data_IF_214538686288
#
_entry.id   IF_214538686288
#
_cell.length_a   1.000
_cell.length_b   1.000
_cell.length_c   1.000
_cell.angle_alpha   90.00
_cell.angle_beta   90.00
_cell.angle_gamma   90.00
#
_symmetry.space_group_name_H-M   'P 1'
#
loop_
_entity.id
_entity.type
_entity.pdbx_description
1 polymer ?
#
# COMPACT_ATOMS: atom_id res chain seq x y z
N UNK A 1 10.00 6.05 -7.45
CA UNK A 1 9.18 4.97 -8.07
C UNK A 1 7.97 6.31 -8.26
N UNK A 2 7.29 6.64 -7.10
CA UNK A 2 6.12 7.82 -6.74
C UNK A 2 6.01 8.77 -8.04
N UNK A 3 7.49 9.78 -8.61
CA UNK A 3 7.43 10.12 -9.77
C UNK A 3 7.16 9.64 -10.85
N UNK A 4 8.16 8.41 -11.02
CA UNK A 4 7.74 7.69 -12.51
C UNK A 4 6.26 7.30 -12.66
N UNK A 5 5.85 6.84 -11.66
CA UNK A 5 4.55 6.05 -11.83
C UNK A 5 3.19 7.56 -12.11
N UNK A 6 3.73 9.29 -11.09
CA UNK A 6 2.84 9.85 -11.79
C UNK A 6 3.14 10.47 -13.62
N UNK A 7 4.04 10.63 -13.57
CA UNK A 7 4.67 10.81 -15.32
C UNK A 7 3.87 9.70 -15.94
N UNK A 8 3.72 8.31 -15.56
CA UNK A 8 3.46 7.44 -16.22
C UNK A 8 2.02 7.67 -16.43
N UNK A 9 1.21 7.66 -15.46
CA UNK A 9 -0.50 8.51 -15.10
C UNK A 9 -0.38 9.69 -15.77
N UNK A 10 0.02 10.68 -16.34
CA UNK A 10 0.13 11.63 -17.38
C UNK A 10 0.03 11.56 -18.58
N UNK A 11 0.84 10.38 -18.65
CA UNK A 11 0.85 9.76 -20.21
C UNK A 11 -0.39 8.83 -20.68
N UNK A 12 -1.36 8.26 -19.92
CA UNK A 12 -2.27 7.47 -19.51
C UNK A 12 -2.16 5.77 -18.91
N UNK A 13 -0.99 5.69 -18.65
CA UNK A 13 -0.96 4.35 -17.49
C UNK A 13 -1.60 4.18 -16.32
N UNK A 14 -1.93 3.27 -16.56
CA UNK A 14 -2.63 2.98 -14.89
C UNK A 14 -1.83 1.82 -14.02
N UNK A 15 -2.10 1.87 -12.43
CA UNK A 15 -0.98 0.46 -12.13
C UNK A 15 -1.67 -0.90 -12.32
N UNK A 16 -0.90 -1.60 -12.31
CA UNK A 16 -1.53 -3.29 -12.80
C UNK A 16 -0.59 -3.79 -11.63
N UNK A 17 0.59 -3.94 -10.96
CA UNK A 17 1.30 -4.73 -10.37
C UNK A 17 2.52 -3.94 -9.28
N UNK A 18 3.05 -4.93 -8.27
CA UNK A 18 4.13 -4.56 -7.65
C UNK A 18 4.53 -5.44 -7.64
N UNK A 19 6.18 -5.30 -7.28
CA UNK A 19 6.65 -6.21 -6.91
C UNK A 19 7.89 -5.64 -6.44
N UNK A 20 8.08 -6.84 -5.26
CA UNK A 20 9.67 -6.47 -4.62
C UNK A 20 11.35 -6.88 -5.22
N UNK A 21 11.85 -6.77 -5.69
CA UNK A 21 13.19 -7.51 -6.15
C UNK A 21 14.49 -7.09 -6.14
N UNK A 22 15.52 -7.82 -6.91
CA UNK A 22 16.77 -7.52 -6.84
C UNK A 22 17.01 -7.59 -8.69
N UNK A 23 17.64 -6.05 -8.64
CA UNK A 23 18.19 -5.50 -10.24
C UNK A 23 19.32 -6.41 -9.95
N UNK A 24 19.75 -7.11 -11.30
CA UNK A 24 20.84 -7.55 -11.42
C UNK A 24 22.46 -6.73 -11.33
N UNK A 25 22.66 -5.24 -10.86
CA UNK A 25 23.25 -4.64 -10.53
C UNK A 25 23.67 -4.80 -8.58
N UNK A 26 22.76 -5.61 -8.44
CA UNK A 26 22.83 -5.72 -6.45
C UNK A 26 21.77 -4.54 -6.13
N UNK A 27 20.78 -3.74 -6.68
CA UNK A 27 20.49 -2.84 -6.73
C UNK A 27 18.84 -3.46 -5.75
N UNK A 28 18.50 -2.87 -4.76
CA UNK A 28 17.19 -3.96 -3.88
C UNK A 28 16.48 -2.53 -4.22
N UNK A 29 15.15 -3.24 -5.10
CA UNK A 29 14.28 -2.26 -5.73
C UNK A 29 12.72 -2.74 -5.83
N UNK A 30 11.64 -1.62 -5.50
CA UNK A 30 10.44 -1.58 -6.15
C UNK A 30 9.92 -1.75 -7.96
N UNK A 31 9.63 -2.82 -8.22
CA UNK A 31 9.16 -3.00 -9.47
C UNK A 31 7.73 -2.79 -9.24
N UNK A 32 7.38 -1.71 -10.16
CA UNK A 32 5.79 -1.59 -10.45
C UNK A 32 5.66 -1.83 -11.89
N UNK A 33 4.53 -2.85 -12.53
CA UNK A 33 4.01 -2.42 -14.01
C UNK A 33 2.58 -1.42 -14.01
N UNK A 34 2.67 -1.11 -15.10
CA UNK A 34 1.76 -0.55 -15.41
C UNK A 34 1.26 -0.97 -17.07
N UNK A 35 -0.07 -0.75 -16.99
CA UNK A 35 -0.63 -1.01 -18.44
C UNK A 35 -1.16 0.24 -18.81
N UNK A 36 -0.96 0.37 -20.06
CA UNK A 36 -2.24 1.43 -20.62
C UNK A 36 -3.84 1.14 -20.84
N UNK A 37 -4.33 2.29 -19.76
CA UNK A 37 -5.68 2.27 -20.07
C UNK A 37 -6.70 1.89 -21.43
N UNK A 38 -7.39 1.07 -21.21
CA UNK A 38 -8.08 0.62 -22.63
C UNK A 38 -9.07 1.63 -23.28
N UNK A 39 -9.93 2.45 -22.16
CA UNK A 39 -10.43 3.82 -21.94
C UNK A 39 -9.97 4.96 -21.93
N UNK A 40 -10.77 5.94 -22.01
CA UNK A 40 -9.90 7.57 -21.99
C UNK A 40 -9.51 7.57 -20.52
N UNK A 41 -8.07 7.46 -20.17
CA UNK A 41 -7.53 8.17 -19.03
C UNK A 41 -8.05 8.97 -17.60
N UNK A 42 -8.98 8.39 -16.47
CA UNK A 42 -9.50 9.05 -15.95
C UNK A 42 -8.53 10.44 -15.59
N UNK A 43 -8.83 11.66 -16.00
CA UNK A 43 -7.89 12.76 -15.72
C UNK A 43 -7.73 12.92 -14.13
N UNK A 44 -5.85 13.36 -14.14
CA UNK A 44 -5.56 13.98 -12.88
C UNK A 44 -5.17 12.70 -11.74
N UNK A 45 -5.17 11.52 -12.27
CA UNK A 45 -4.86 10.32 -11.60
C UNK A 45 -3.66 10.21 -10.73
N UNK A 46 -3.42 10.40 -9.12
CA UNK A 46 -1.70 10.34 -8.65
C UNK A 46 -1.63 9.56 -7.73
N UNK A 47 -0.38 8.96 -7.85
CA UNK A 47 0.17 7.91 -6.83
C UNK A 47 0.69 8.45 -5.53
N UNK A 48 0.77 7.88 -4.49
CA UNK A 48 1.68 8.02 -3.92
C UNK A 48 2.45 6.36 -3.25
N UNK A 49 3.23 6.69 -3.29
CA UNK A 49 4.19 5.77 -2.90
C UNK A 49 4.86 5.34 -1.15
N UNK A 50 4.39 4.58 -0.06
CA UNK A 50 4.95 4.81 1.09
C UNK A 50 5.56 3.76 1.54
N UNK A 51 6.91 3.92 1.89
CA UNK A 51 7.87 3.02 2.14
C UNK A 51 8.06 3.01 3.56
N UNK A 52 8.65 1.78 4.59
CA UNK A 52 8.85 2.32 5.36
C UNK A 52 9.30 1.17 6.28
N UNK A 53 10.29 1.12 7.53
CA UNK A 53 10.49 -0.34 7.96
C UNK A 53 10.32 -0.65 9.08
N UNK A 54 8.86 0.47 9.55
CA UNK A 54 8.36 0.37 10.54
C UNK A 54 6.55 0.36 11.04
N UNK A 55 5.80 -0.65 11.24
CA UNK A 55 4.25 -0.44 10.98
C UNK A 55 4.10 0.26 11.59
N UNK A 56 4.26 1.18 12.90
CA UNK A 56 3.83 2.19 13.39
C UNK A 56 3.62 3.68 12.54
N UNK A 57 4.82 3.78 12.00
CA UNK A 57 4.70 5.02 11.09
C UNK A 57 3.91 4.89 9.83
N UNK A 58 3.59 3.56 9.18
CA UNK A 58 2.94 2.99 8.18
C UNK A 58 1.38 3.29 8.06
N UNK A 59 0.93 3.00 9.74
CA UNK A 59 -0.34 2.97 9.83
C UNK A 59 -0.62 4.58 9.37
N UNK A 60 0.32 5.84 10.40
CA UNK A 60 -0.08 7.12 10.20
C UNK A 60 -0.06 7.43 9.22
N UNK A 61 0.68 7.17 8.09
CA UNK A 61 1.20 7.54 6.83
C UNK A 61 0.38 7.04 5.50
N UNK A 62 -0.75 5.94 5.63
CA UNK A 62 -1.86 5.33 5.62
C UNK A 62 -2.77 6.02 5.71
N UNK A 63 -2.90 6.34 6.92
CA UNK A 63 -4.05 7.27 7.50
C UNK A 63 -4.04 8.77 7.48
N UNK A 64 -3.15 9.55 6.87
CA UNK A 64 -2.62 10.80 6.26
C UNK A 64 -3.52 10.67 4.71
N UNK A 65 -2.89 9.71 4.34
CA UNK A 65 -2.72 9.70 3.17
C UNK A 65 -4.62 9.16 2.77
N UNK A 66 -5.29 8.41 3.08
CA UNK A 66 -6.81 8.25 3.08
C UNK A 66 -7.23 9.48 3.64
N UNK A 67 -6.97 10.09 4.59
CA UNK A 67 -7.57 11.69 4.80
C UNK A 67 -7.86 12.46 3.75
N UNK A 68 -6.73 12.56 3.02
CA UNK A 68 -6.38 12.95 1.65
C UNK A 68 -7.35 12.54 -0.11
N UNK A 69 -7.50 11.41 0.83
CA UNK A 69 -8.41 10.11 -0.32
C UNK A 69 -8.02 9.70 -1.20
N UNK A 70 -6.82 9.39 -0.98
CA UNK A 70 -5.94 7.98 -1.48
C UNK A 70 -6.21 6.62 -1.14
N UNK A 71 -6.61 5.84 -2.05
CA UNK A 71 -7.15 4.45 -2.16
C UNK A 71 -5.75 3.78 -2.46
N UNK A 72 -6.31 2.55 -1.66
CA UNK A 72 -5.00 1.19 -1.48
C UNK A 72 -5.23 0.71 -3.05
N UNK A 73 -3.77 0.21 -3.55
CA UNK A 73 -3.59 -0.10 -4.76
C UNK A 73 -2.75 -1.51 -4.81
N UNK A 74 -1.87 -1.68 -3.79
CA UNK A 74 -0.68 -2.86 -3.99
C UNK A 74 0.13 -2.65 -3.16
N UNK A 75 0.84 -3.60 -2.44
CA UNK A 75 1.40 -3.22 -1.55
C UNK A 75 2.77 -4.44 -1.80
N UNK A 76 4.31 -4.27 -1.31
CA UNK A 76 5.05 -5.21 -1.54
C UNK A 76 5.80 -5.50 -0.33
N UNK A 77 6.79 -6.18 -0.51
CA UNK A 77 7.90 -6.33 0.73
C UNK A 77 9.42 -6.62 0.10
N UNK A 78 10.42 -5.63 0.14
CA UNK A 78 11.58 -5.36 -0.44
C UNK A 78 12.49 -5.63 0.35
N UNK A 79 14.06 -6.11 0.38
CA UNK A 79 14.83 -5.20 0.69
C UNK A 79 15.65 -3.82 0.67
N UNK A 80 16.17 -3.28 1.97
CA UNK A 80 16.35 -2.25 1.73
C UNK A 80 17.40 -1.53 1.19
N UNK A 81 18.62 -0.97 1.04
CA UNK A 81 20.05 -0.70 0.48
C UNK A 81 20.20 -0.57 1.68
N UNK A 82 20.04 -0.28 2.69
CA UNK A 82 20.92 -0.04 4.17
C UNK A 82 20.77 -1.27 4.96
N UNK A 83 20.29 -2.30 4.59
CA UNK A 83 20.11 -3.32 5.30
C UNK A 83 18.10 -3.51 5.42
N UNK A 84 17.66 -4.85 6.19
CA UNK A 84 16.76 -4.76 6.59
C UNK A 84 15.66 -5.03 5.25
N UNK A 85 14.16 -5.21 5.65
CA UNK A 85 13.04 -5.71 4.52
C UNK A 85 11.95 -4.23 5.21
N UNK A 86 11.69 -3.69 4.09
CA UNK A 86 10.84 -2.65 3.97
C UNK A 86 9.14 -2.73 3.45
N UNK A 87 8.36 -2.64 4.36
CA UNK A 87 7.09 -2.60 3.43
C UNK A 87 6.46 -1.36 2.64
N UNK A 88 6.34 -1.76 1.03
CA UNK A 88 6.07 -0.33 0.33
C UNK A 88 4.87 -0.79 0.24
N UNK A 89 3.59 0.41 0.19
CA UNK A 89 2.92 0.78 -0.17
C UNK A 89 2.28 1.53 -1.70
N UNK A 90 1.40 1.54 -2.32
CA UNK A 90 1.29 2.19 -3.21
C UNK A 90 -0.85 2.59 -3.23
N UNK A 91 -0.84 3.99 -3.09
CA UNK A 91 -1.88 4.67 -3.29
C UNK A 91 -2.51 5.35 -4.44
N UNK A 92 -3.43 5.37 -4.85
CA UNK A 92 -3.94 6.14 -5.78
C UNK A 92 -4.85 7.30 -5.21
N UNK A 93 -5.24 8.31 -6.30
CA UNK A 93 -6.45 9.16 -6.25
C UNK A 93 -6.43 9.53 -7.43
N UNK A 94 -8.05 9.58 -7.61
CA UNK A 94 -8.17 10.55 -8.95
C UNK A 94 -8.73 11.70 -8.78
N UNK A 95 -8.28 12.98 -9.41
CA UNK A 95 -8.42 14.09 -8.80
C UNK A 95 -10.17 14.53 -9.57
N UNK A 96 -10.51 13.70 -10.31
CA UNK A 96 -11.49 14.61 -11.29
C UNK A 96 -12.66 14.42 -10.87
N UNK A 97 -13.41 15.76 -10.22
CA UNK A 97 -14.94 15.55 -10.45
C UNK A 97 -15.66 15.25 -9.33
N UNK A 98 -14.85 14.38 -8.35
CA UNK A 98 -15.67 13.59 -7.23
C UNK A 98 -15.25 13.68 -5.82
N UNK A 99 -15.91 14.13 -4.64
CA UNK A 99 -15.03 14.78 -3.48
C UNK A 99 -14.40 13.60 -3.25
N UNK A 100 -12.79 13.74 -2.97
CA UNK A 100 -12.10 12.26 -2.70
C UNK A 100 -12.57 11.84 -0.92
N UNK A 101 -13.62 10.71 -1.10
CA UNK A 101 -14.15 10.13 0.31
C UNK A 101 -12.97 9.77 0.74
N UNK A 102 -12.92 10.08 2.38
CA UNK A 102 -12.09 9.95 3.28
C UNK A 102 -12.12 8.58 3.94
N UNK A 103 -10.78 7.43 3.47
CA UNK A 103 -10.47 6.57 3.50
C UNK A 103 -9.89 6.25 5.15
N UNK A 104 -10.35 5.34 6.24
CA UNK A 104 -10.01 4.74 7.63
C UNK A 104 -9.23 3.88 7.37
N UNK A 105 -7.91 3.98 7.06
CA UNK A 105 -7.03 2.80 7.31
C UNK A 105 -6.69 2.46 8.81
N UNK A 106 -6.53 0.69 8.89
CA UNK A 106 -6.20 0.05 10.09
C UNK A 106 -5.33 -0.90 9.32
N UNK A 107 -3.80 -0.92 10.47
CA UNK A 107 -2.90 -2.09 10.20
C UNK A 107 -3.19 -2.95 11.37
N UNK A 108 -3.57 -4.38 11.17
CA UNK A 108 -2.89 -5.00 12.57
C UNK A 108 -1.63 -6.18 12.10
N UNK A 109 -1.23 -5.74 13.29
CA UNK A 109 0.41 -6.02 13.35
C UNK A 109 0.28 -7.70 14.45
N UNK A 110 0.77 -8.47 13.45
CA UNK A 110 1.04 -10.11 14.77
C UNK A 110 1.89 -11.34 14.25
N UNK A 111 2.94 -11.13 15.21
CA UNK A 111 3.85 -12.48 15.29
C UNK A 111 3.11 -13.78 15.53
N UNK A 112 1.82 -13.97 15.79
CA UNK A 112 1.16 -15.31 16.31
C UNK A 112 -0.26 -15.04 15.21
N UNK A 113 0.02 -15.84 13.78
CA UNK A 113 -0.94 -16.18 12.94
C UNK A 113 -2.11 -16.45 13.71
N UNK A 114 -2.27 -17.35 15.34
CA UNK A 114 -3.27 -17.84 15.29
C UNK A 114 -4.15 -16.86 16.10
N UNK A 115 -4.01 -16.11 16.56
CA UNK A 115 -4.62 -14.60 16.91
C UNK A 115 -5.19 -13.66 15.98
N UNK A 116 -4.77 -13.74 14.74
CA UNK A 116 -5.11 -13.16 13.24
C UNK A 116 -6.63 -13.16 12.97
N UNK A 117 -6.93 -14.36 12.66
CA UNK A 117 -8.43 -14.76 12.78
C UNK A 117 -9.81 -13.69 13.81
N UNK A 118 -9.48 -13.98 15.07
CA UNK A 118 -9.81 -12.96 16.00
C UNK A 118 -9.94 -11.97 15.72
N UNK A 119 -8.48 -11.14 15.95
CA UNK A 119 -8.43 -9.52 15.11
C UNK A 119 -9.01 -9.34 13.95
N UNK A 120 -9.19 -9.80 12.82
CA UNK A 120 -9.20 -9.80 11.71
C UNK A 120 -11.09 -9.91 11.45
N UNK A 121 -11.44 -10.48 12.46
CA UNK A 121 -13.17 -10.63 12.67
C UNK A 121 -13.77 -9.42 13.89
N UNK A 122 -13.03 -9.55 14.72
CA UNK A 122 -12.97 -8.31 15.52
C UNK A 122 -12.98 -6.92 14.76
N UNK A 123 -12.03 -6.78 13.82
CA UNK A 123 -12.24 -5.74 12.98
C UNK A 123 -13.29 -5.42 11.99
N UNK A 124 -13.67 -6.39 11.53
CA UNK A 124 -14.80 -6.75 10.81
C UNK A 124 -16.15 -6.54 11.19
N UNK A 125 -16.44 -6.55 12.70
CA UNK A 125 -17.30 -6.35 13.17
C UNK A 125 -17.54 -4.58 13.71
N UNK A 126 -15.98 -4.18 13.45
CA UNK A 126 -16.24 -2.52 13.89
C UNK A 126 -16.38 -2.30 12.24
N UNK A 127 -16.65 -2.46 11.29
CA UNK A 127 -16.47 -2.01 10.15
C UNK A 127 -15.29 -2.05 8.62
N UNK A 128 -14.67 -2.66 9.33
CA UNK A 128 -13.43 -2.88 8.20
C UNK A 128 -13.60 -4.09 7.26
N UNK A 129 -13.02 -3.67 6.02
CA UNK A 129 -12.59 -4.67 5.15
C UNK A 129 -11.05 -4.70 4.88
N UNK A 130 -10.83 -5.99 4.74
CA UNK A 130 -9.58 -6.80 4.68
C UNK A 130 -9.13 -6.55 2.79
N UNK A 131 -7.78 -5.71 3.26
CA UNK A 131 -7.07 -5.05 1.72
C UNK A 131 -5.92 -5.93 1.01
N UNK A 132 -5.56 -6.23 2.21
CA UNK A 132 -4.32 -6.88 1.63
C UNK A 132 -3.37 -7.48 3.21
N UNK A 133 -2.46 -8.26 2.99
CA UNK A 133 -1.65 -9.48 3.72
C UNK A 133 -0.26 -8.89 3.41
N UNK A 134 0.52 -8.83 4.03
CA UNK A 134 1.91 -8.71 4.27
C UNK A 134 3.02 -9.88 4.80
N UNK A 135 3.48 -10.21 4.62
CA UNK A 135 4.46 -11.28 5.49
C UNK A 135 6.38 -10.73 5.26
N UNK A 136 6.53 -10.26 6.79
CA UNK A 136 7.74 -10.28 6.38
C UNK A 136 8.47 -10.23 7.93
N UNK A 137 10.32 -10.00 7.89
CA UNK A 137 10.86 -9.99 8.83
C UNK A 137 11.02 -8.42 9.34
N UNK A 138 9.76 -7.43 9.34
CA UNK A 138 9.78 -5.96 9.58
C UNK A 138 10.85 -5.61 10.60
N UNK A 139 11.27 -4.64 10.84
CA UNK A 139 12.37 -3.68 11.41
C UNK A 139 12.35 -4.17 13.55
N UNK A 140 11.27 -4.95 13.80
CA UNK A 140 11.21 -5.08 15.13
C UNK A 140 12.07 -7.34 15.03
N UNK A 141 12.71 -7.36 14.30
CA UNK A 141 13.39 -8.58 14.34
C UNK A 141 12.10 -9.51 14.72
N UNK A 142 10.95 -9.52 14.73
CA UNK A 142 10.16 -11.03 14.65
C UNK A 142 9.48 -11.63 12.91
N UNK A 143 9.38 -12.33 12.23
CA UNK A 143 8.54 -12.83 11.89
C UNK A 143 7.09 -12.07 11.83
N UNK A 144 6.32 -11.07 11.14
CA UNK A 144 5.34 -10.43 11.07
C UNK A 144 4.33 -10.77 10.33
N UNK A 145 3.49 -10.44 10.64
CA UNK A 145 1.93 -10.56 9.08
C UNK A 145 1.75 -9.24 9.45
N UNK A 146 1.49 -8.34 8.44
CA UNK A 146 0.50 -6.89 8.34
C UNK A 146 -0.56 -7.51 7.68
N UNK A 147 -1.91 -7.05 8.09
CA UNK A 147 -3.21 -6.97 7.50
C UNK A 147 -3.44 -5.47 6.91
N UNK A 148 -3.55 -5.06 5.93
CA UNK A 148 -4.22 -3.43 5.90
C UNK A 148 -5.93 -3.39 5.78
N UNK A 149 -6.23 -2.67 6.37
CA UNK A 149 -7.59 -2.72 6.50
C UNK A 149 -8.13 -1.47 5.76
N UNK A 150 -9.37 -1.30 5.54
CA UNK A 150 -10.20 0.48 5.52
C UNK A 150 -11.11 0.06 5.96
N UNK A 151 -11.97 0.89 6.67
CA UNK A 151 -13.43 0.91 6.68
C UNK A 151 -14.29 1.61 5.90
N UNK A 152 -15.46 0.42 5.58
CA UNK A 152 -16.37 0.79 4.85
C UNK A 152 -17.23 1.71 5.94
N UNK A 153 -17.40 3.10 4.68
CA UNK A 153 -18.64 3.74 5.19
C UNK A 153 -20.13 3.12 5.15
N UNK A 154 -20.88 3.40 5.87
CA UNK A 154 -22.18 2.99 6.23
C UNK A 154 -22.97 4.20 5.80
#
# INVERSE_FOLDING_TARGET
MEKEMNQAADAGFVFSGVMGGESGLGGKEVIVVMKKAASDPTPGRKYSLLATSKTGTLEKEMQQAGAEGFSYCGQTVFESAFGGREVAVILEKTVAGTKAKRIDYKLLSTTKTSTMEKELRQAGEAGYQFLGVVVGKTAFGGKEVITILQKLEQ
#
